data_IF_705846760808
#
_entry.id   IF_705846760808
#
_cell.length_a   1.000
_cell.length_b   1.000
_cell.length_c   1.000
_cell.angle_alpha   90.00
_cell.angle_beta   90.00
_cell.angle_gamma   90.00
#
_symmetry.space_group_name_H-M   'P 1'
#
loop_
_entity.id
_entity.type
_entity.pdbx_description
1 polymer ?
#
# COMPACT_ATOMS: atom_id res chain seq x y z
N UNK A 1 13.55 -3.57 -3.07
CA UNK A 1 13.14 -3.69 -1.53
C UNK A 1 11.56 -4.05 -2.03
N UNK A 2 11.79 -4.78 -0.87
CA UNK A 2 10.50 -6.40 -1.02
C UNK A 2 9.88 -5.94 0.73
N UNK A 3 8.84 -6.95 0.58
CA UNK A 3 7.99 -7.10 1.54
C UNK A 3 6.37 -7.11 0.95
N UNK A 4 5.95 -7.22 2.27
CA UNK A 4 4.25 -7.59 2.27
C UNK A 4 3.58 -6.34 2.84
N UNK A 5 2.63 -6.30 1.98
CA UNK A 5 1.57 -4.58 2.29
C UNK A 5 0.30 -5.79 2.79
N UNK A 6 0.01 -5.50 3.54
CA UNK A 6 -1.70 -5.14 3.98
C UNK A 6 -2.53 -4.28 3.81
N UNK A 7 -3.67 -4.52 2.69
CA UNK A 7 -4.54 -3.28 2.19
C UNK A 7 -5.58 -3.85 3.35
N UNK A 8 -6.20 -2.57 4.02
CA UNK A 8 -7.56 -2.57 4.62
C UNK A 8 -8.57 -1.45 4.15
N UNK A 9 -9.55 -1.55 4.05
CA UNK A 9 -10.88 -0.87 3.78
C UNK A 9 -11.36 -0.25 4.92
N UNK A 10 -11.35 0.77 5.42
CA UNK A 10 -12.50 1.23 6.55
C UNK A 10 -13.75 0.49 6.73
N UNK A 11 -14.50 -0.13 5.63
CA UNK A 11 -15.87 -0.63 5.62
C UNK A 11 -15.72 -2.01 5.69
N UNK A 12 -14.45 -2.29 5.49
CA UNK A 12 -14.02 -4.02 5.49
C UNK A 12 -14.73 -4.71 4.69
N UNK A 13 -15.36 -4.11 3.59
CA UNK A 13 -16.34 -4.98 2.86
C UNK A 13 -15.90 -4.56 0.94
N UNK A 14 -14.54 -3.76 1.23
CA UNK A 14 -14.03 -3.55 -0.51
C UNK A 14 -13.49 -4.94 -1.07
N UNK A 15 -13.18 -5.99 -0.08
CA UNK A 15 -12.37 -6.88 -0.89
C UNK A 15 -13.12 -8.13 -0.77
N UNK A 16 -12.86 -8.77 -1.84
CA UNK A 16 -12.79 -10.41 -1.74
C UNK A 16 -12.48 -11.60 -2.32
N UNK A 17 -12.68 -12.78 -1.90
CA UNK A 17 -12.01 -14.17 -2.50
C UNK A 17 -12.01 -14.16 -3.87
N UNK A 18 -10.40 -13.73 -4.40
CA UNK A 18 -10.82 -14.39 -6.01
C UNK A 18 -10.97 -15.54 -6.90
N UNK A 19 -11.40 -16.35 -6.16
CA UNK A 19 -12.33 -18.02 -5.91
C UNK A 19 -10.80 -18.86 -6.02
N UNK A 20 -9.56 -18.20 -6.06
CA UNK A 20 -8.48 -19.07 -6.34
C UNK A 20 -7.62 -19.12 -4.88
N UNK A 21 -8.42 -18.31 -3.73
CA UNK A 21 -7.78 -17.97 -2.62
C UNK A 21 -6.86 -16.75 -2.27
N UNK A 22 -6.86 -16.10 -3.67
CA UNK A 22 -6.19 -14.48 -3.83
C UNK A 22 -6.86 -13.62 -3.40
N UNK A 23 -6.67 -12.19 -3.51
CA UNK A 23 -7.83 -10.99 -2.81
C UNK A 23 -7.77 -10.35 -3.99
N UNK A 24 -9.10 -9.92 -4.38
CA UNK A 24 -9.09 -8.66 -4.91
C UNK A 24 -9.71 -7.73 -4.50
N UNK A 25 -10.07 -6.29 -5.13
CA UNK A 25 -10.78 -5.12 -4.41
C UNK A 25 -12.29 -5.48 -5.35
N UNK A 26 -12.58 -4.85 -5.07
CA UNK A 26 -14.66 -4.47 -5.17
C UNK A 26 -14.67 -3.61 -5.81
N UNK A 27 -15.65 -2.75 -6.21
CA UNK A 27 -16.20 -1.03 -6.55
C UNK A 27 -14.91 -0.36 -7.17
N UNK A 28 -15.18 0.49 -6.58
CA UNK A 28 -13.52 1.49 -6.71
C UNK A 28 -12.29 1.11 -6.22
N UNK A 29 -11.73 0.04 -6.17
CA UNK A 29 -10.69 -1.12 -5.61
C UNK A 29 -10.59 -1.89 -6.68
N UNK A 30 -11.45 -2.49 -7.67
CA UNK A 30 -10.71 -3.35 -8.37
C UNK A 30 -9.59 -3.14 -9.05
N UNK A 31 -8.74 -2.06 -8.95
CA UNK A 31 -7.51 -1.99 -9.18
C UNK A 31 -6.28 -2.30 -8.38
N UNK A 32 -7.00 -3.01 -7.08
CA UNK A 32 -5.82 -3.93 -6.37
C UNK A 32 -5.99 -5.33 -6.35
N UNK A 33 -5.25 -5.78 -7.21
CA UNK A 33 -5.03 -7.04 -7.62
C UNK A 33 -3.75 -7.50 -7.57
N UNK A 34 -3.56 -8.95 -7.88
CA UNK A 34 -1.91 -9.35 -8.16
C UNK A 34 -1.67 -8.51 -9.66
N UNK A 35 -0.48 -8.22 -9.83
CA UNK A 35 -0.04 -6.90 -11.07
C UNK A 35 -0.36 -5.63 -11.02
N UNK A 36 -0.99 -5.49 -10.23
CA UNK A 36 -1.25 -3.72 -9.85
C UNK A 36 0.24 -3.37 -9.80
N UNK A 37 0.39 -2.21 -9.87
CA UNK A 37 1.37 -1.41 -9.80
C UNK A 37 1.86 -0.92 -8.36
N UNK A 38 3.13 -1.29 -7.90
CA UNK A 38 3.43 -0.23 -6.81
C UNK A 38 4.46 0.68 -6.91
N UNK A 39 3.94 2.17 -6.31
CA UNK A 39 5.27 3.17 -6.50
C UNK A 39 6.16 4.08 -5.64
N UNK A 40 7.12 3.29 -5.25
CA UNK A 40 7.99 4.36 -3.96
C UNK A 40 8.55 5.55 -4.23
N UNK A 41 7.90 6.35 -3.89
CA UNK A 41 8.03 8.16 -4.25
C UNK A 41 9.70 8.03 -2.79
N UNK A 42 10.38 8.87 -3.33
CA UNK A 42 11.25 9.23 -2.51
C UNK A 42 12.06 10.49 -2.52
N UNK A 43 11.33 11.29 -0.97
CA UNK A 43 11.43 12.75 -1.29
C UNK A 43 10.86 14.00 -2.76
N UNK A 44 10.03 12.89 -2.90
CA UNK A 44 8.73 13.33 -4.22
C UNK A 44 9.97 13.66 -5.21
N UNK A 45 11.05 13.43 -5.35
CA UNK A 45 11.44 13.53 -6.52
C UNK A 45 11.62 12.36 -7.55
N UNK A 46 12.45 11.01 -6.66
CA UNK A 46 12.69 9.97 -7.55
C UNK A 46 11.48 9.00 -7.37
N UNK A 47 11.54 8.34 -8.04
CA UNK A 47 10.61 6.97 -7.91
C UNK A 47 10.80 5.65 -8.58
N UNK A 48 10.19 4.62 -7.75
CA UNK A 48 11.17 3.19 -8.01
C UNK A 48 9.57 2.24 -8.82
N UNK A 49 9.49 1.84 -9.26
CA UNK A 49 8.07 1.05 -9.93
C UNK A 49 8.38 -0.59 -8.92
N UNK A 50 7.01 -1.28 -8.75
CA UNK A 50 7.19 -3.07 -8.96
C UNK A 50 5.65 -3.15 -9.22
N UNK A 51 5.40 -4.46 -8.73
CA UNK A 51 3.92 -4.68 -8.55
C UNK A 51 3.75 -5.37 -7.36
N UNK A 52 2.26 -6.08 -7.02
CA UNK A 52 1.62 -6.67 -6.32
C UNK A 52 1.81 -8.40 -6.86
N UNK A 53 1.85 -8.93 -6.23
CA UNK A 53 1.83 -10.64 -6.24
C UNK A 53 1.30 -11.76 -4.69
N UNK A 54 0.93 -12.59 -5.29
CA UNK A 54 0.74 -13.57 -4.31
C UNK A 54 -0.25 -13.15 -3.03
N UNK A 55 -1.49 -12.16 -3.62
CA UNK A 55 -2.59 -11.65 -3.43
C UNK A 55 -2.85 -12.94 -2.38
N UNK A 56 -3.61 -12.84 -1.17
CA UNK A 56 -4.51 -13.58 -0.30
C UNK A 56 -5.52 -12.53 0.93
N UNK A 57 -6.12 -13.07 0.68
CA UNK A 57 -7.78 -12.67 1.39
C UNK A 57 -7.25 -13.09 2.84
N UNK A 58 -7.09 -12.84 3.63
CA UNK A 58 -7.55 -12.70 5.33
C UNK A 58 -8.54 -12.87 5.91
N UNK A 59 -8.83 -13.70 6.77
CA UNK A 59 -10.14 -14.08 7.62
C UNK A 59 -10.56 -12.70 8.27
N UNK A 60 -10.12 -11.53 8.47
CA UNK A 60 -10.42 -10.61 9.19
C UNK A 60 -10.64 -9.72 7.75
N UNK A 61 -11.08 -10.05 6.66
CA UNK A 61 -11.64 -8.92 6.12
C UNK A 61 -10.52 -7.82 5.12
N UNK A 62 -9.23 -8.61 5.27
CA UNK A 62 -8.50 -7.61 4.63
C UNK A 62 -7.71 -8.56 3.34
N UNK A 63 -6.88 -7.46 2.85
CA UNK A 63 -5.87 -8.26 1.68
C UNK A 63 -4.31 -8.32 1.98
N UNK A 64 -3.46 -9.05 1.89
CA UNK A 64 -2.47 -9.35 1.91
C UNK A 64 -1.59 -9.58 0.51
N UNK A 65 -0.90 -8.83 0.36
CA UNK A 65 -0.06 -8.82 -1.42
C UNK A 65 1.40 -9.10 -0.57
N UNK A 66 1.65 -9.39 -1.68
CA UNK A 66 3.73 -9.23 -1.52
C UNK A 66 4.33 -8.26 -2.78
N UNK A 67 5.08 -7.54 -2.57
CA UNK A 67 5.99 -7.27 -3.69
C UNK A 67 7.23 -6.94 -3.52
N UNK A 68 7.69 -6.48 -4.77
CA UNK A 68 9.41 -6.29 -5.11
C UNK A 68 9.51 -5.09 -6.02
N UNK A 69 10.23 -4.00 -5.12
CA UNK A 69 10.66 -2.67 -6.12
C UNK A 69 12.30 -2.78 -6.33
N UNK A 70 12.80 -3.02 -7.59
CA UNK A 70 14.00 -2.72 -7.64
C UNK A 70 14.57 -1.15 -7.72
N UNK A 71 15.79 -1.45 -7.32
CA UNK A 71 16.97 0.10 -7.82
C UNK A 71 15.94 1.22 -6.81
N UNK A 72 15.12 1.17 -5.38
CA UNK A 72 14.82 2.05 -4.38
C UNK A 72 15.61 2.96 -3.78
N UNK A 73 16.06 4.07 -4.26
CA UNK A 73 17.02 5.03 -3.61
C UNK A 73 17.05 4.76 -1.97
N UNK A 74 18.53 4.54 -1.66
CA UNK A 74 18.45 4.50 -0.12
C UNK A 74 19.24 5.40 0.59
N UNK A 75 18.90 5.57 2.21
CA UNK A 75 19.66 6.51 2.77
C UNK A 75 18.84 7.76 2.84
N UNK A 76 17.34 7.59 2.73
CA UNK A 76 16.35 8.96 2.97
C UNK A 76 15.56 8.84 3.75
N UNK A 77 15.57 10.06 4.13
CA UNK A 77 14.12 10.37 5.60
C UNK A 77 12.73 9.95 5.18
N UNK A 78 12.33 9.98 4.29
CA UNK A 78 11.18 9.88 3.75
C UNK A 78 10.79 9.03 2.51
N UNK A 79 9.73 7.57 2.39
CA UNK A 79 9.63 7.35 1.23
C UNK A 79 8.16 7.33 1.71
N UNK A 80 7.32 7.65 0.16
CA UNK A 80 5.98 6.96 0.05
C UNK A 80 5.59 6.26 -0.82
N UNK A 81 4.67 5.06 -0.20
CA UNK A 81 4.49 4.15 -1.31
C UNK A 81 2.98 4.67 -1.50
N UNK A 82 2.58 4.14 -3.17
CA UNK A 82 1.33 4.12 -3.68
C UNK A 82 1.41 3.04 -3.67
N UNK A 83 -0.33 2.38 -4.35
CA UNK A 83 -0.82 0.72 -4.24
C UNK A 83 -2.05 1.50 -5.78
N UNK A 84 -1.49 1.24 -6.81
CA UNK A 84 -2.31 1.33 -8.09
C UNK A 84 -2.53 3.06 -7.64
N UNK A 85 -3.79 3.55 -7.71
CA UNK A 85 -4.32 5.58 -7.21
C UNK A 85 -3.97 5.31 -5.86
N UNK A 86 -4.24 4.48 -4.78
CA UNK A 86 -4.45 4.54 -3.68
C UNK A 86 -2.92 5.41 -2.81
N UNK A 87 -2.98 6.08 -2.60
CA UNK A 87 -2.05 6.95 -1.14
C UNK A 87 -1.39 5.71 -0.26
N UNK A 88 -0.15 4.93 -0.13
CA UNK A 88 -0.25 3.87 1.42
C UNK A 88 0.13 4.92 2.68
N UNK A 89 0.13 6.07 2.24
CA UNK A 89 1.16 7.28 3.35
C UNK A 89 2.48 7.07 2.82
N UNK A 90 3.13 7.83 3.91
CA UNK A 90 4.87 8.10 4.07
C UNK A 90 5.20 7.18 5.35
N UNK A 91 6.44 6.69 5.12
CA UNK A 91 6.79 5.24 5.83
C UNK A 91 8.51 5.72 5.74
N UNK A 92 9.27 5.32 7.06
CA UNK A 92 10.55 5.83 7.05
C UNK A 92 11.14 4.26 6.09
N UNK A 93 12.61 4.43 5.92
CA UNK A 93 13.49 3.36 5.07
C UNK A 93 13.35 2.00 5.73
N UNK A 94 13.38 2.51 7.58
CA UNK A 94 13.05 1.04 8.26
C UNK A 94 11.60 0.28 8.31
N UNK A 95 11.10 1.19 8.13
CA UNK A 95 9.06 0.47 8.36
C UNK A 95 8.91 -0.40 6.72
N UNK A 96 9.59 0.26 5.22
CA UNK A 96 9.51 -0.65 4.43
C UNK A 96 10.34 -1.67 4.19
N UNK A 97 12.09 -1.39 5.13
CA UNK A 97 12.62 -2.79 5.08
C UNK A 97 12.00 -3.66 6.16
N UNK A 98 11.18 -3.63 7.25
CA UNK A 98 10.70 -4.53 7.96
C UNK A 98 9.76 -5.22 7.66
N UNK A 99 9.77 -5.08 6.17
CA UNK A 99 8.96 -5.61 5.58
C UNK A 99 7.25 -6.19 5.83
N UNK A 100 6.44 -5.43 6.50
CA UNK A 100 5.26 -5.31 6.60
C UNK A 100 5.06 -4.21 6.60
N UNK A 101 4.03 -3.26 5.75
CA UNK A 101 3.10 -2.32 5.47
C UNK A 101 2.24 -2.54 5.92
N UNK A 102 1.45 -1.80 6.45
CA UNK A 102 -0.34 -1.39 6.60
C UNK A 102 -0.60 -0.45 5.84
N UNK A 103 -1.47 -0.73 4.77
CA UNK A 103 -2.55 0.56 4.03
C UNK A 103 -3.78 0.46 4.38
N UNK A 104 -4.22 1.45 5.12
CA UNK A 104 -5.85 1.94 5.09
C UNK A 104 -6.67 2.92 4.24
N UNK A 105 -7.23 2.37 3.30
CA UNK A 105 -8.19 2.80 2.61
C UNK A 105 -9.50 3.83 2.57
N UNK A 106 -10.09 4.11 2.07
CA UNK A 106 -11.55 5.01 3.03
C UNK A 106 -11.14 5.50 4.33
N UNK A 107 -10.00 6.24 4.73
CA UNK A 107 -9.93 7.38 5.26
C UNK A 107 -9.35 8.38 4.32
N UNK A 108 -10.39 9.49 4.22
CA UNK A 108 -10.46 10.30 3.67
C UNK A 108 -9.03 10.92 3.90
N UNK A 109 -7.82 11.13 2.45
CA UNK A 109 -6.98 11.85 2.82
C UNK A 109 -6.92 13.47 3.26
N UNK A 110 -7.62 13.95 4.48
CA UNK A 110 -7.35 14.83 5.03
C UNK A 110 -6.26 14.50 5.29
N UNK A 111 -5.04 15.42 4.59
CA UNK A 111 -4.10 16.14 5.56
C UNK A 111 -4.60 16.32 6.91
N UNK A 112 -4.25 15.74 7.79
CA UNK A 112 -4.47 16.45 9.24
C UNK A 112 -3.52 16.95 9.78
N UNK A 113 -4.35 18.59 9.18
CA UNK A 113 -3.46 19.52 9.63
C UNK A 113 -4.26 19.91 11.36
N UNK A 114 -2.87 19.59 12.04
CA UNK A 114 -3.34 19.95 13.72
C UNK A 114 -3.51 21.59 13.59
N UNK A 115 -4.53 22.11 14.63
CA UNK A 115 -4.39 23.49 14.68
C UNK A 115 -3.69 23.80 15.35
N UNK A 116 -2.92 25.06 14.81
CA UNK A 116 -2.27 25.94 15.42
C UNK A 116 -2.80 26.23 16.42
N UNK A 117 -1.96 26.37 17.78
CA UNK A 117 -1.83 26.81 19.05
C UNK A 117 -2.00 28.12 18.65
N UNK A 118 -3.27 28.94 20.13
CA UNK A 118 -3.66 30.56 19.80
C UNK A 118 -2.34 30.50 21.09
#
# INVERSE_FOLDING_TARGET
>A
MSGAVVIADTSGESFSRDGRGGCAGGGDYANIRDGAPVVIYVDDRDSAVGQLTDGRFLTDGTCRFWFAVREVPAGHDRYRLQVSEQDGGEYSEADLKAGLVTIRLGGQSTFYRPPSPA
#
